data_IF_138108987948
#
_entry.id   IF_138108987948
#
_cell.length_a   1.000
_cell.length_b   1.000
_cell.length_c   1.000
_cell.angle_alpha   90.00
_cell.angle_beta   90.00
_cell.angle_gamma   90.00
#
_symmetry.space_group_name_H-M   'P 1'
#
loop_
_entity.id
_entity.type
_entity.pdbx_description
1 polymer ?
#
# COMPACT_ATOMS: atom_id res chain seq x y z
N UNK A 1 7.16 16.78 10.45
CA UNK A 1 6.84 16.00 9.48
C UNK A 1 5.81 15.02 10.01
N UNK A 2 4.15 15.76 9.22
CA UNK A 2 3.33 15.60 9.25
C UNK A 2 2.56 13.77 8.84
N UNK A 3 1.92 12.93 9.49
CA UNK A 3 2.06 11.70 9.27
C UNK A 3 1.56 11.22 7.72
N UNK A 4 0.83 12.58 6.96
CA UNK A 4 0.62 12.64 5.73
C UNK A 4 1.92 12.55 5.00
N UNK A 5 2.89 13.43 4.97
CA UNK A 5 4.48 13.80 4.70
C UNK A 5 5.10 12.35 4.71
N UNK A 6 4.73 11.83 6.04
CA UNK A 6 5.87 10.80 6.11
C UNK A 6 5.50 9.35 5.82
N UNK A 7 3.98 9.45 4.94
CA UNK A 7 3.38 8.70 4.44
C UNK A 7 3.93 8.51 3.03
N UNK A 8 3.17 9.97 2.37
CA UNK A 8 3.62 9.75 0.76
C UNK A 8 4.90 9.59 0.26
N UNK A 9 5.67 10.12 0.93
CA UNK A 9 6.94 9.95 0.38
C UNK A 9 7.17 8.73 0.15
N UNK A 10 6.84 7.50 0.68
CA UNK A 10 7.00 6.36 0.27
C UNK A 10 6.61 5.71 -1.51
N UNK A 11 5.44 6.90 -2.00
CA UNK A 11 5.05 6.72 -3.28
C UNK A 11 5.97 7.35 -4.45
N UNK A 12 6.04 6.76 -5.44
CA UNK A 12 5.57 5.35 -6.00
C UNK A 12 6.30 4.04 -5.29
N UNK A 13 5.64 3.22 -4.82
CA UNK A 13 5.90 2.03 -4.54
C UNK A 13 5.64 0.82 -5.80
N UNK A 14 7.03 0.76 -6.73
CA UNK A 14 7.13 0.23 -7.58
C UNK A 14 7.13 -1.59 -7.49
N UNK A 15 6.88 -2.66 -8.06
CA UNK A 15 7.25 -3.77 -8.82
C UNK A 15 7.10 -3.78 -9.76
N UNK A 16 7.51 -5.20 -10.64
CA UNK A 16 8.16 -5.71 -11.79
C UNK A 16 6.48 -5.58 -12.26
N UNK A 17 5.52 -6.08 -11.74
CA UNK A 17 4.01 -6.24 -12.31
C UNK A 17 2.82 -5.99 -12.00
N UNK A 18 3.20 -4.45 -10.79
CA UNK A 18 2.14 -3.58 -10.33
C UNK A 18 2.89 -2.50 -9.70
N UNK A 19 1.90 -1.22 -9.40
CA UNK A 19 2.79 -0.35 -8.25
C UNK A 19 1.43 0.38 -7.71
N UNK A 20 2.02 0.78 -6.65
CA UNK A 20 0.89 1.71 -5.83
C UNK A 20 1.63 3.12 -6.08
N UNK A 21 0.38 3.89 -6.26
CA UNK A 21 0.28 5.33 -6.78
C UNK A 21 -0.12 5.76 -5.70
N UNK A 22 0.27 7.11 -5.07
CA UNK A 22 -0.71 8.28 -4.09
C UNK A 22 -1.09 9.21 -5.14
N UNK A 23 -2.45 8.90 -5.48
CA UNK A 23 -3.27 10.37 -5.66
C UNK A 23 -3.21 11.28 -5.62
N UNK A 24 -2.10 12.27 -5.61
CA UNK A 24 -1.67 13.94 -5.19
C UNK A 24 -3.34 14.75 -5.57
N UNK A 25 -3.93 15.82 -4.88
CA UNK A 25 -4.46 16.05 -4.97
C UNK A 25 -4.51 17.08 -5.93
N UNK A 26 -5.06 17.44 -6.97
CA UNK A 26 -4.18 18.17 -8.19
C UNK A 26 -4.50 20.12 -7.78
N UNK A 27 -3.94 20.47 -8.41
CA UNK A 27 -3.69 22.02 -7.82
C UNK A 27 -5.22 22.55 -8.93
N UNK A 28 -6.10 23.23 -8.11
CA UNK A 28 -7.46 23.49 -8.82
C UNK A 28 -8.66 22.35 -9.00
N UNK A 29 -8.61 21.41 -8.09
CA UNK A 29 -9.64 20.79 -8.33
C UNK A 29 -10.19 21.07 -6.78
N UNK A 30 -11.54 21.74 -7.02
CA UNK A 30 -12.46 22.54 -6.49
C UNK A 30 -12.82 21.48 -5.18
N UNK A 31 -12.50 21.73 -3.40
CA UNK A 31 -12.49 20.54 -2.88
C UNK A 31 -14.48 19.75 -2.77
N UNK A 32 -15.27 19.93 -3.17
CA UNK A 32 -16.38 19.38 -3.48
C UNK A 32 -16.20 18.14 -4.42
N UNK A 33 -15.22 18.03 -5.35
CA UNK A 33 -15.25 17.12 -6.89
C UNK A 33 -14.07 15.88 -5.66
N UNK A 34 -13.58 16.34 -4.39
CA UNK A 34 -13.11 15.10 -3.75
C UNK A 34 -12.23 14.29 -3.59
N UNK A 35 -11.73 13.91 -4.91
CA UNK A 35 -11.06 13.07 -4.59
C UNK A 35 -9.34 12.78 -5.47
N UNK A 36 -8.19 12.24 -4.04
CA UNK A 36 -6.91 12.60 -4.01
C UNK A 36 -6.92 13.68 -2.91
N UNK A 37 -5.52 13.26 -2.66
CA UNK A 37 -4.70 13.72 -1.44
C UNK A 37 -4.96 12.37 0.11
N UNK A 38 -4.13 13.20 0.82
CA UNK A 38 -4.74 12.30 2.12
C UNK A 38 -4.95 13.26 3.25
N UNK A 39 -6.46 12.64 3.86
CA UNK A 39 -7.46 13.41 4.47
C UNK A 39 -7.69 12.84 6.07
N UNK A 40 -7.86 13.76 7.07
CA UNK A 40 -8.44 12.75 7.89
C UNK A 40 -10.36 13.06 7.80
N UNK A 41 -10.77 11.70 7.65
CA UNK A 41 -12.00 11.61 7.18
C UNK A 41 -13.04 11.86 8.78
N UNK A 42 -14.38 11.83 8.49
CA UNK A 42 -15.79 12.19 9.66
C UNK A 42 -15.51 11.20 10.61
N UNK A 43 -14.85 10.33 10.44
CA UNK A 43 -14.14 9.11 11.42
C UNK A 43 -13.05 9.26 12.45
N UNK A 44 -12.42 10.44 11.76
CA UNK A 44 -11.02 10.73 12.73
C UNK A 44 -9.99 10.02 12.01
N UNK A 45 -10.08 8.87 10.94
CA UNK A 45 -9.18 8.29 10.56
C UNK A 45 -8.48 9.09 9.16
N UNK A 46 -7.12 9.23 8.96
CA UNK A 46 -6.07 9.51 8.49
C UNK A 46 -6.41 8.42 6.97
N UNK A 47 -6.80 9.05 5.86
CA UNK A 47 -7.42 8.10 4.78
C UNK A 47 -6.40 8.84 3.59
N UNK A 48 -6.39 7.90 2.18
CA UNK A 48 -5.32 8.14 1.01
C UNK A 48 -5.77 7.75 0.46
N UNK A 49 -6.17 8.60 -0.95
CA UNK A 49 -6.75 7.91 -2.66
C UNK A 49 -5.51 7.43 -2.89
N UNK A 50 -5.41 5.85 -3.37
CA UNK A 50 -4.13 4.96 -3.99
C UNK A 50 -4.79 4.63 -5.23
N UNK A 51 -3.98 4.60 -6.09
CA UNK A 51 -3.90 3.57 -7.48
C UNK A 51 -3.40 1.98 -7.44
N UNK A 52 -3.65 1.27 -7.40
CA UNK A 52 -3.40 -0.36 -7.72
C UNK A 52 -2.85 -0.09 -9.72
N UNK A 53 -1.69 0.23 -10.27
CA UNK A 53 -1.31 -0.01 -11.30
C UNK A 53 -1.12 -1.73 -11.45
N UNK A 54 -1.76 -2.17 -12.68
CA UNK A 54 -1.32 -3.54 -12.95
C UNK A 54 -0.91 -3.66 -14.14
N UNK A 55 0.51 -4.46 -14.40
CA UNK A 55 1.38 -3.94 -15.70
C UNK A 55 1.41 -5.42 -16.21
N UNK A 56 1.42 -5.34 -17.82
CA UNK A 56 1.50 -6.46 -19.04
C UNK A 56 3.25 -6.44 -19.02
N UNK A 57 4.24 -6.71 -19.30
CA UNK A 57 5.09 -6.86 -19.64
C UNK A 57 4.99 -7.69 -21.17
N UNK A 58 4.99 -7.00 -22.36
CA UNK A 58 4.97 -7.82 -23.51
C UNK A 58 6.21 -7.68 -24.30
N UNK A 59 7.26 -7.46 -23.57
CA UNK A 59 9.07 -7.71 -23.82
C UNK A 59 9.81 -6.79 -24.21
N UNK A 60 9.43 -5.69 -24.49
CA UNK A 60 9.71 -4.06 -24.66
C UNK A 60 9.31 -3.13 -24.40
N UNK A 61 8.17 -3.28 -24.10
CA UNK A 61 7.42 -2.10 -23.31
C UNK A 61 6.60 -2.51 -22.09
N UNK A 62 6.23 -1.89 -21.69
CA UNK A 62 5.25 -1.72 -20.07
C UNK A 62 3.97 -1.20 -20.30
N UNK A 63 2.58 -1.89 -21.05
CA UNK A 63 1.77 -1.49 -20.79
C UNK A 63 0.48 -1.54 -19.69
N UNK A 64 -0.08 -0.70 -19.07
CA UNK A 64 -1.23 -0.53 -18.45
C UNK A 64 -1.76 -1.66 -18.18
N UNK A 65 -2.18 -2.53 -17.98
CA UNK A 65 -3.38 -3.77 -18.22
C UNK A 65 -4.81 -3.49 -17.79
N UNK A 66 -4.53 -2.72 -16.24
CA UNK A 66 -5.20 -2.39 -15.68
C UNK A 66 -5.07 -1.35 -14.26
N UNK A 67 -6.21 -0.44 -14.04
CA UNK A 67 -5.62 0.70 -13.19
C UNK A 67 -6.90 0.38 -12.08
N UNK A 68 -6.97 -0.07 -10.31
CA UNK A 68 -7.71 0.84 -9.27
C UNK A 68 -7.43 1.43 -8.45
N UNK A 69 -8.29 2.17 -8.63
CA UNK A 69 -8.69 3.24 -7.09
C UNK A 69 -9.24 3.39 -6.39
N UNK A 70 -8.74 3.53 -4.67
CA UNK A 70 -9.69 2.90 -3.60
C UNK A 70 -9.17 4.27 -2.81
N UNK A 71 -10.30 4.56 -2.02
CA UNK A 71 -9.76 5.67 -0.47
C UNK A 71 -9.12 4.54 0.31
N UNK A 72 -8.20 4.27 1.24
CA UNK A 72 -7.45 3.56 2.13
C UNK A 72 -7.62 3.89 3.54
N UNK A 73 -7.90 3.43 4.74
CA UNK A 73 -7.35 3.89 6.00
C UNK A 73 -6.20 3.54 5.66
N UNK A 74 -5.13 4.15 6.53
CA UNK A 74 -3.63 4.08 6.17
C UNK A 74 -3.41 4.44 8.17
N UNK A 75 -4.45 5.26 8.72
CA UNK A 75 -4.37 5.36 10.23
C UNK A 75 -5.71 5.59 10.78
N UNK A 76 -5.67 4.47 11.60
CA UNK A 76 -7.32 4.54 12.80
C UNK A 76 -7.07 5.73 13.72
N UNK A 77 -7.75 6.21 13.81
CA UNK A 77 -8.21 7.32 15.04
C UNK A 77 -7.77 7.65 16.00
N UNK A 78 -7.54 6.32 17.07
CA UNK A 78 -7.07 6.11 18.23
C UNK A 78 -5.48 6.58 18.18
N UNK A 79 -4.50 6.60 16.91
CA UNK A 79 -3.15 6.32 16.30
C UNK A 79 -2.75 7.78 15.73
N UNK A 80 -3.36 8.43 15.02
CA UNK A 80 -2.94 9.43 14.50
C UNK A 80 -2.01 10.53 15.22
N UNK A 81 -1.85 10.11 16.10
CA UNK A 81 -0.80 11.33 17.21
C UNK A 81 0.46 10.20 17.82
N UNK A 82 0.51 8.79 17.30
CA UNK A 82 0.88 8.14 17.95
C UNK A 82 2.67 7.80 17.08
N UNK A 83 3.35 8.42 18.56
CA UNK A 83 5.00 8.60 18.06
C UNK A 83 5.78 7.71 17.10
N UNK A 84 4.83 6.65 17.02
CA UNK A 84 5.66 5.37 16.45
C UNK A 84 5.75 5.35 14.92
N UNK A 85 4.55 6.39 14.43
CA UNK A 85 4.19 6.34 12.86
C UNK A 85 5.17 6.26 11.74
N UNK A 86 6.16 7.26 11.66
CA UNK A 86 7.34 7.26 10.80
C UNK A 86 8.06 6.09 10.50
N UNK A 87 8.11 5.11 11.89
CA UNK A 87 8.63 3.75 12.16
C UNK A 87 7.69 2.89 11.51
N UNK A 88 6.57 2.61 11.37
CA UNK A 88 5.04 2.17 11.20
C UNK A 88 5.20 2.24 9.28
N UNK A 89 5.52 3.31 8.82
CA UNK A 89 5.92 3.75 7.35
C UNK A 89 6.32 3.13 6.62
N UNK A 90 7.86 3.52 7.31
CA UNK A 90 8.98 2.46 7.29
C UNK A 90 9.09 1.44 7.13
N UNK A 91 8.73 0.49 7.79
CA UNK A 91 8.50 -1.02 8.29
C UNK A 91 7.14 -1.43 7.25
N UNK A 92 5.70 -0.54 6.93
CA UNK A 92 4.89 -0.88 6.01
C UNK A 92 5.43 -1.18 5.01
N UNK A 93 6.08 0.10 4.16
CA UNK A 93 6.75 0.44 2.74
C UNK A 93 7.80 -1.20 2.74
N UNK A 94 8.86 -1.47 3.21
CA UNK A 94 9.48 -2.12 3.20
C UNK A 94 8.85 -3.87 3.50
N UNK A 95 7.69 -4.23 3.81
CA UNK A 95 6.75 -5.22 3.87
C UNK A 95 5.77 -5.31 2.71
N UNK A 96 5.83 -4.40 2.09
CA UNK A 96 5.14 -4.46 0.93
C UNK A 96 6.15 -4.57 -0.30
N UNK A 97 7.19 -4.04 -0.16
CA UNK A 97 8.00 -4.48 -1.00
C UNK A 97 8.98 -5.79 -0.86
N UNK A 98 8.59 -6.33 0.06
CA UNK A 98 9.30 -7.76 0.55
C UNK A 98 8.02 -8.71 -0.10
N UNK A 99 6.89 -8.74 0.21
CA UNK A 99 5.91 -9.80 -0.47
C UNK A 99 5.86 -9.29 -1.64
N UNK A 100 5.92 -8.32 -1.98
CA UNK A 100 5.82 -8.19 -3.48
C UNK A 100 6.72 -8.88 -4.70
N UNK A 101 8.37 -8.98 -3.84
CA UNK A 101 9.32 -10.14 -4.35
C UNK A 101 8.66 -11.37 -4.75
N UNK A 102 7.35 -11.99 -4.07
CA UNK A 102 6.80 -13.05 -4.23
C UNK A 102 6.51 -13.20 -5.30
N UNK A 103 5.84 -11.86 -5.91
CA UNK A 103 5.23 -11.99 -7.43
C UNK A 103 5.90 -12.85 -8.18
N UNK A 104 7.84 -12.08 -8.36
CA UNK A 104 8.54 -12.90 -9.27
C UNK A 104 9.11 -14.54 -8.68
N UNK A 105 8.77 -15.08 -7.92
CA UNK A 105 8.89 -16.67 -7.88
C UNK A 105 7.55 -17.34 -7.71
N UNK A 106 6.36 -16.48 -7.97
CA UNK A 106 4.91 -17.02 -8.80
C UNK A 106 5.46 -16.82 -9.96
N UNK A 107 5.58 -16.05 -10.19
CA UNK A 107 6.02 -15.70 -12.00
C UNK A 107 7.05 -16.83 -12.77
N UNK A 108 8.04 -16.85 -12.18
CA UNK A 108 9.60 -18.10 -12.57
C UNK A 108 8.39 -19.32 -12.36
N UNK A 109 7.96 -19.99 -11.58
CA UNK A 109 7.45 -21.16 -11.08
C UNK A 109 6.16 -21.40 -12.06
N UNK A 110 4.99 -20.50 -12.35
CA UNK A 110 4.11 -20.50 -12.82
C UNK A 110 3.40 -20.18 -14.00
N UNK A 111 4.58 -18.93 -14.43
CA UNK A 111 4.27 -17.90 -15.55
C UNK A 111 3.37 -16.72 -15.28
N UNK A 112 3.89 -16.13 -15.75
CA UNK A 112 3.18 -14.07 -15.42
C UNK A 112 1.55 -14.34 -15.43
N UNK A 113 1.11 -15.54 -16.15
CA UNK A 113 -0.55 -15.54 -16.55
C UNK A 113 -1.38 -15.96 -15.00
N UNK A 114 -0.35 -16.78 -13.98
CA UNK A 114 -0.95 -16.97 -12.61
C UNK A 114 -0.70 -15.54 -11.66
N UNK A 115 0.21 -14.77 -12.17
CA UNK A 115 0.48 -13.78 -11.32
C UNK A 115 -0.62 -12.68 -11.72
N UNK A 116 -0.54 -12.78 -12.77
CA UNK A 116 -1.90 -11.81 -13.39
C UNK A 116 -3.45 -11.87 -12.94
N UNK A 117 -3.77 -13.09 -12.72
CA UNK A 117 -4.88 -13.44 -11.88
C UNK A 117 -5.15 -13.23 -10.72
N UNK A 118 -3.97 -13.61 -9.50
CA UNK A 118 -4.06 -13.04 -8.23
C UNK A 118 -4.26 -11.24 -8.43
N UNK A 119 -3.36 -10.56 -9.68
CA UNK A 119 -3.62 -8.92 -9.28
C UNK A 119 -4.68 -8.65 -9.93
N UNK A 120 -5.54 -9.40 -10.75
CA UNK A 120 -6.58 -9.13 -11.06
C UNK A 120 -7.71 -9.16 -9.73
N UNK A 121 -7.47 -10.10 -8.86
CA UNK A 121 -8.94 -10.05 -7.62
C UNK A 121 -8.29 -8.79 -6.60
N UNK A 122 -6.93 -8.23 -6.86
CA UNK A 122 -6.15 -7.55 -5.95
C UNK A 122 -6.91 -6.02 -5.96
N UNK A 123 -7.01 -6.06 -4.57
CA UNK A 123 -7.08 -4.41 -4.45
C UNK A 123 -6.45 -3.71 -3.44
N UNK A 124 -6.34 -1.76 -3.67
CA UNK A 124 -5.30 -1.23 -2.91
C UNK A 124 -5.56 -1.36 -1.15
N UNK A 125 -6.43 -1.23 -0.67
CA UNK A 125 -6.67 -2.08 0.84
C UNK A 125 -5.90 -2.89 1.37
N UNK A 126 -5.97 -3.95 0.64
CA UNK A 126 -5.21 -5.52 0.66
C UNK A 126 -3.46 -4.90 0.95
N UNK A 127 -2.79 -3.64 0.68
CA UNK A 127 -1.66 -3.57 1.15
C UNK A 127 -1.82 -2.76 2.47
N UNK A 128 -3.00 -2.11 3.02
CA UNK A 128 -2.31 -1.54 4.14
C UNK A 128 -3.21 -2.55 5.48
N UNK A 129 -2.53 -2.48 6.59
CA UNK A 129 -2.94 -3.04 7.65
C UNK A 129 -2.66 -1.82 8.89
N UNK A 130 -3.27 -1.08 9.35
CA UNK A 130 -2.86 0.08 10.27
C UNK A 130 -3.57 -1.13 11.42
N UNK A 131 -4.17 -2.06 11.76
CA UNK A 131 -4.45 -2.58 12.60
C UNK A 131 -3.27 -2.81 13.52
N UNK A 132 -1.86 -3.01 12.56
CA UNK A 132 -0.72 -3.88 13.54
C UNK A 132 0.16 -2.43 13.93
N UNK A 133 -0.57 -0.88 14.21
CA UNK A 133 -0.07 -0.48 15.38
C UNK A 133 -1.03 -0.32 16.53
N UNK A 134 -1.92 -1.44 16.93
CA UNK A 134 -2.51 -1.49 17.95
C UNK A 134 -1.56 -2.88 18.82
N UNK A 135 -0.58 -3.35 18.23
CA UNK A 135 0.19 -4.10 18.63
C UNK A 135 1.45 -2.91 19.74
N UNK A 136 1.33 -3.47 20.95
CA UNK A 136 2.50 -2.53 22.15
C UNK A 136 3.73 -3.29 22.11
N UNK A 137 4.41 -4.62 21.16
CA UNK A 137 5.42 -4.63 20.87
C UNK A 137 6.24 -4.31 19.77
N UNK A 138 5.78 -3.76 18.77
CA UNK A 138 6.29 -3.27 17.78
C UNK A 138 7.37 -1.42 18.15
N UNK A 139 7.85 -1.36 17.64
CA UNK A 139 8.83 -0.08 17.80
C UNK A 139 9.65 0.74 16.74
N UNK A 140 10.33 -0.10 16.02
CA UNK A 140 11.03 -0.06 15.22
C UNK A 140 10.49 -0.13 13.67
N UNK A 141 10.88 0.09 12.72
CA UNK A 141 10.60 -0.29 11.31
C UNK A 141 11.03 -1.89 10.84
N UNK A 142 11.75 -2.19 11.40
CA UNK A 142 11.96 -3.97 11.73
C UNK A 142 10.36 -4.34 12.48
N UNK A 143 10.64 -4.05 13.49
CA UNK A 143 9.54 -5.08 14.16
C UNK A 143 8.22 -4.89 13.65
N UNK A 144 7.76 -3.32 13.20
CA UNK A 144 6.59 -3.39 12.19
C UNK A 144 6.84 -3.80 10.47
N UNK A 145 7.72 -4.15 9.92
CA UNK A 145 7.75 -5.06 9.11
C UNK A 145 7.43 -6.70 9.55
N UNK A 146 7.69 -6.88 10.37
CA UNK A 146 8.31 -8.41 10.80
C UNK A 146 6.40 -8.61 11.30
N UNK A 147 5.99 -7.35 11.95
CA UNK A 147 4.69 -7.69 12.69
C UNK A 147 3.88 -7.96 11.51
N UNK A 148 3.80 -7.48 10.50
CA UNK A 148 3.41 -7.54 8.81
C UNK A 148 3.51 -8.25 8.42
N UNK A 149 4.60 -9.20 8.27
CA UNK A 149 4.91 -10.41 7.64
C UNK A 149 4.39 -11.50 8.48
N UNK A 150 4.21 -11.37 9.89
CA UNK A 150 4.12 -13.16 10.81
C UNK A 150 2.58 -13.24 10.82
N UNK A 151 1.65 -12.49 9.97
CA UNK A 151 0.40 -13.05 9.70
C UNK A 151 -0.28 -12.73 8.68
N UNK A 152 -0.75 -13.88 7.68
CA UNK A 152 -1.52 -13.87 6.84
C UNK A 152 -2.74 -13.20 6.51
N UNK A 153 -2.93 -12.47 7.72
CA UNK A 153 -4.31 -11.85 7.70
C UNK A 153 -3.83 -10.45 7.80
N UNK A 154 -2.61 -10.33 7.46
CA UNK A 154 -2.97 -8.70 7.25
C UNK A 154 -1.88 -8.29 5.63
N UNK A 155 -0.79 -8.83 5.28
CA UNK A 155 -0.76 -8.48 4.24
C UNK A 155 -1.60 -9.81 3.11
N UNK A 156 -2.33 -10.12 3.77
CA UNK A 156 -3.46 -11.24 3.06
C UNK A 156 -2.67 -12.28 2.11
N UNK A 157 -3.01 -12.55 0.59
CA UNK A 157 -2.99 -13.29 -0.11
C UNK A 157 -1.65 -13.02 -0.94
N UNK A 158 -0.12 -12.32 -0.55
CA UNK A 158 0.63 -11.46 -0.85
C UNK A 158 1.79 -12.21 0.26
N UNK A 159 1.21 -12.84 1.20
CA UNK A 159 1.81 -14.07 2.66
C UNK A 159 1.45 -15.65 1.94
N UNK A 160 2.76 -16.19 2.23
CA UNK A 160 2.59 -17.29 1.74
C UNK A 160 2.37 -17.91 2.60
#
# INVERSE_FOLDING_TARGET
MSPAEAFTRHFPISFPYCSLEFVAKGAGIAAEDGWGGCVVNDEGHLVATIRLFIWEDDGDDRSIRDVKEQQVTIVTAPYLDDPRLPAYFEGWAAAVRFASARLDEISAAQGFAAVSERLAAAMPDEFFCPEVLRLRRPQTADDFMDALLSNRKRLGWLLP
#
